data_IF_908614521655
#
_entry.id   IF_908614521655
#
_cell.length_a   1.000
_cell.length_b   1.000
_cell.length_c   1.000
_cell.angle_alpha   90.00
_cell.angle_beta   90.00
_cell.angle_gamma   90.00
#
_symmetry.space_group_name_H-M   'P 1'
#
loop_
_entity.id
_entity.type
_entity.pdbx_description
1 polymer ?
#
# COMPACT_ATOMS: atom_id res chain seq x y z
N UNK A 1 -9.80 12.76 -16.50
CA UNK A 1 -8.37 11.90 -16.52
C UNK A 1 -8.48 11.63 -14.88
N UNK A 2 -8.08 11.01 -13.75
CA UNK A 2 -8.05 10.81 -12.98
C UNK A 2 -7.10 10.87 -12.36
N UNK A 3 -6.84 12.26 -11.57
CA UNK A 3 -5.77 13.22 -10.94
C UNK A 3 -4.97 12.24 -10.19
N UNK A 4 -4.99 11.23 -9.48
CA UNK A 4 -3.99 10.10 -8.60
C UNK A 4 -4.94 8.73 -8.35
N UNK A 5 -4.22 7.20 -8.67
CA UNK A 5 -4.26 6.28 -9.03
C UNK A 5 -3.69 5.48 -7.84
N UNK A 6 -4.76 4.95 -7.03
CA UNK A 6 -4.35 3.91 -5.59
C UNK A 6 -3.99 2.38 -6.65
N UNK A 7 -2.43 2.02 -6.19
CA UNK A 7 -2.22 0.52 -6.37
C UNK A 7 -2.32 0.00 -4.98
N UNK A 8 -3.67 -0.72 -4.72
CA UNK A 8 -3.47 -2.30 -3.69
C UNK A 8 -2.89 -3.22 -3.81
N UNK A 9 -1.38 -3.60 -3.75
CA UNK A 9 -0.77 -4.60 -4.81
C UNK A 9 -0.21 -5.74 -3.91
N UNK A 10 -0.83 -7.11 -3.68
CA UNK A 10 -0.18 -8.18 -3.65
C UNK A 10 0.67 -8.59 -4.90
N UNK A 11 1.86 -8.73 -4.92
CA UNK A 11 2.98 -9.35 -5.89
C UNK A 11 3.39 -8.58 -7.32
N UNK A 12 4.76 -8.80 -7.03
CA UNK A 12 5.81 -7.94 -8.29
C UNK A 12 5.80 -7.26 -9.50
N UNK A 13 4.30 -7.63 -10.35
CA UNK A 13 3.75 -7.36 -11.53
C UNK A 13 3.51 -5.73 -11.30
N UNK A 14 3.33 -4.73 -9.60
CA UNK A 14 3.18 -3.49 -9.39
C UNK A 14 4.05 -2.79 -10.42
N UNK A 15 5.47 -3.19 -10.07
CA UNK A 15 6.85 -2.21 -10.56
C UNK A 15 6.46 -1.90 -11.48
N UNK A 16 6.09 -2.43 -13.07
CA UNK A 16 6.45 -1.99 -14.22
C UNK A 16 4.90 -1.24 -14.52
N UNK A 17 3.99 -1.30 -13.78
CA UNK A 17 2.99 -0.36 -13.63
C UNK A 17 2.93 0.73 -12.86
N UNK A 18 3.66 0.79 -12.06
CA UNK A 18 4.56 1.73 -11.21
C UNK A 18 5.01 2.95 -11.99
N UNK A 19 6.25 2.22 -12.81
CA UNK A 19 6.87 2.68 -13.64
C UNK A 19 6.15 3.52 -14.98
N UNK A 20 5.42 2.93 -16.07
CA UNK A 20 4.67 3.18 -17.00
C UNK A 20 3.44 4.36 -16.27
N UNK A 21 3.08 4.56 -14.85
CA UNK A 21 2.24 5.38 -14.79
C UNK A 21 3.12 6.95 -14.72
N UNK A 22 4.43 6.15 -13.78
CA UNK A 22 4.93 7.34 -13.17
C UNK A 22 5.64 8.21 -14.72
N UNK A 23 6.02 7.56 -15.60
CA UNK A 23 6.20 7.96 -16.79
C UNK A 23 5.45 9.22 -17.57
N UNK A 24 4.13 8.67 -17.92
CA UNK A 24 2.92 9.70 -17.83
C UNK A 24 2.59 10.31 -17.26
N UNK A 25 3.33 11.03 -16.06
CA UNK A 25 3.34 12.62 -15.02
C UNK A 25 2.23 11.89 -14.27
N UNK A 26 1.88 10.54 -13.83
CA UNK A 26 0.65 9.84 -13.16
C UNK A 26 1.07 10.04 -11.91
N UNK A 27 1.03 10.73 -10.35
CA UNK A 27 1.43 10.63 -9.35
C UNK A 27 0.77 9.11 -8.95
N UNK A 28 1.62 8.05 -8.53
CA UNK A 28 1.50 6.73 -7.92
C UNK A 28 2.06 6.75 -6.32
N UNK A 29 0.85 6.24 -5.83
CA UNK A 29 0.63 6.02 -4.05
C UNK A 29 0.26 5.02 -4.18
N UNK A 30 1.26 4.01 -2.99
CA UNK A 30 1.00 2.71 -1.84
C UNK A 30 -0.34 3.08 -1.14
N UNK A 31 -1.17 2.35 -0.83
CA UNK A 31 -1.92 2.63 0.69
C UNK A 31 -1.47 1.94 0.97
N UNK A 32 -0.62 2.02 2.69
CA UNK A 32 -0.37 1.33 3.33
C UNK A 32 -1.31 1.01 4.81
N UNK A 33 -1.47 -0.39 5.21
CA UNK A 33 -2.12 -0.58 6.08
C UNK A 33 -1.54 -1.52 6.90
N UNK A 34 -1.38 -1.07 8.59
CA UNK A 34 -1.24 -2.19 9.35
C UNK A 34 -1.52 -3.38 9.71
N UNK A 35 -1.35 -4.27 10.42
CA UNK A 35 -2.17 -5.41 10.76
C UNK A 35 -2.21 -5.36 12.06
N UNK A 36 -3.12 -5.22 12.43
CA UNK A 36 -3.13 -5.45 14.48
C UNK A 36 -4.00 -6.80 14.74
N UNK A 37 -3.42 -7.49 15.89
CA UNK A 37 -3.99 -8.18 16.31
C UNK A 37 -5.20 -8.06 17.43
N UNK A 38 -6.43 -7.99 17.41
CA UNK A 38 -7.34 -7.47 18.94
C UNK A 38 -7.81 -8.97 18.86
N UNK A 39 -7.52 -8.82 20.75
CA UNK A 39 -8.05 -10.26 21.26
C UNK A 39 -9.21 -9.22 22.04
N UNK A 40 -10.57 -9.84 22.04
CA UNK A 40 -11.85 -9.40 22.66
C UNK A 40 -12.30 -10.46 23.43
N UNK A 41 -12.70 -10.23 24.17
CA UNK A 41 -13.50 -11.36 24.60
C UNK A 41 -15.15 -11.13 24.71
N UNK A 42 -16.19 -12.05 23.94
CA UNK A 42 -17.36 -11.60 23.22
C UNK A 42 -18.38 -11.64 23.93
N UNK A 43 -19.46 -11.18 24.25
CA UNK A 43 -20.84 -11.77 25.44
C UNK A 43 -21.22 -12.70 25.77
N UNK A 44 -20.61 -14.16 25.10
CA UNK A 44 -20.92 -15.38 25.19
C UNK A 44 -19.37 -15.89 25.77
N UNK A 45 -18.23 -14.73 26.26
CA UNK A 45 -17.20 -15.29 27.42
C UNK A 45 -16.35 -15.86 26.75
N UNK A 46 -16.28 -16.14 25.18
CA UNK A 46 -15.36 -16.33 24.47
C UNK A 46 -14.34 -15.51 24.05
N UNK A 47 -12.94 -16.02 24.01
CA UNK A 47 -11.91 -14.95 23.41
C UNK A 47 -12.12 -15.33 21.60
N UNK A 48 -12.40 -14.23 21.44
CA UNK A 48 -11.96 -13.52 20.06
C UNK A 48 -10.88 -13.36 19.68
N UNK A 49 -10.40 -13.83 18.12
CA UNK A 49 -8.63 -13.23 18.23
C UNK A 49 -8.70 -12.50 16.38
N UNK A 50 -9.17 -11.42 16.54
CA UNK A 50 -9.31 -11.11 15.03
C UNK A 50 -7.67 -10.37 14.38
N UNK A 51 -8.10 -10.50 13.38
CA UNK A 51 -6.95 -9.67 12.37
C UNK A 51 -7.46 -8.31 12.29
N UNK A 52 -7.18 -7.19 12.38
CA UNK A 52 -7.70 -6.21 11.81
C UNK A 52 -6.62 -5.30 10.43
N UNK A 53 -6.96 -4.70 9.57
CA UNK A 53 -5.97 -4.11 8.76
C UNK A 53 -6.52 -2.48 8.71
N UNK A 54 -5.75 -1.58 9.28
CA UNK A 54 -6.44 -0.35 9.42
C UNK A 54 -4.95 0.05 8.73
N UNK A 55 -5.75 1.60 7.38
CA UNK A 55 -4.89 2.01 6.71
C UNK A 55 -4.50 3.18 7.73
N UNK A 56 -3.10 3.31 7.24
CA UNK A 56 -1.93 4.07 8.23
C UNK A 56 -1.96 5.53 7.08
N UNK A 57 -1.21 5.35 5.87
CA UNK A 57 -0.72 6.44 5.29
C UNK A 57 -0.66 5.87 3.85
N UNK A 58 -0.68 6.89 3.16
CA UNK A 58 0.04 6.66 1.62
C UNK A 58 1.62 7.13 1.45
N UNK A 59 2.44 6.09 0.73
CA UNK A 59 4.01 6.23 0.53
C UNK A 59 4.18 6.81 -1.33
N UNK A 60 4.71 7.73 -1.02
CA UNK A 60 5.54 7.80 -2.77
C UNK A 60 5.98 6.96 -3.39
N UNK A 61 5.95 6.22 -4.19
CA UNK A 61 7.39 5.58 -4.93
C UNK A 61 7.86 6.42 -5.59
N UNK A 62 9.28 6.73 -5.08
CA UNK A 62 10.27 7.55 -5.14
C UNK A 62 10.40 7.39 -6.70
N UNK A 63 11.18 8.60 -7.73
CA UNK A 63 11.39 8.11 -8.63
C UNK A 63 13.37 7.92 -8.67
N UNK A 64 13.37 6.27 -8.96
CA UNK A 64 14.82 6.24 -9.42
C UNK A 64 14.87 6.85 -10.35
N UNK A 65 15.82 7.98 -10.38
CA UNK A 65 16.61 8.50 -11.36
C UNK A 65 17.72 7.37 -11.87
N UNK A 66 17.72 6.58 -12.66
CA UNK A 66 18.96 5.95 -13.36
C UNK A 66 20.23 6.59 -13.69
N UNK A 67 21.19 7.57 -12.65
CA UNK A 67 22.11 8.49 -12.78
C UNK A 67 23.06 8.71 -11.65
N UNK A 68 23.80 8.00 -11.04
CA UNK A 68 25.01 7.80 -10.62
C UNK A 68 25.24 6.11 -10.66
N UNK A 69 26.50 6.25 -11.85
CA UNK A 69 27.43 5.41 -11.69
C UNK A 69 29.01 6.01 -11.53
N UNK A 70 28.84 5.85 -10.21
CA UNK A 70 30.40 6.11 -10.07
C UNK A 70 31.53 5.27 -10.35
#
# INVERSE_FOLDING_TARGET
MPDVTICSMQNTYSYALIKLLQEAGVTVLAACSERQTVTTVNAKQETVRQSVFSFVQFRSYGMENDGEKS
#
